data_IF_528979629872
#
_entry.id   IF_528979629872
#
_cell.length_a   1.000
_cell.length_b   1.000
_cell.length_c   1.000
_cell.angle_alpha   90.00
_cell.angle_beta   90.00
_cell.angle_gamma   90.00
#
_symmetry.space_group_name_H-M   'P 1'
#
loop_
_entity.id
_entity.type
_entity.pdbx_description
1 polymer ?
#
# COMPACT_ATOMS: atom_id res chain seq x y z
N UNK A 1 -13.26 21.32 3.49
CA UNK A 1 -13.11 20.45 4.05
C UNK A 1 -14.11 20.29 4.44
N UNK A 2 -14.14 18.35 4.63
CA UNK A 2 -15.19 17.72 5.27
C UNK A 2 -14.56 16.73 6.22
N UNK A 3 -15.16 16.54 7.47
CA UNK A 3 -14.58 15.58 8.70
C UNK A 3 -15.84 14.26 8.87
N UNK A 4 -15.88 13.54 7.90
CA UNK A 4 -17.04 12.63 8.04
C UNK A 4 -17.07 10.91 9.41
N UNK A 5 -17.90 10.96 10.08
CA UNK A 5 -18.35 9.70 10.67
C UNK A 5 -18.55 8.56 9.59
N UNK A 6 -17.73 7.43 9.68
CA UNK A 6 -17.87 6.14 8.97
C UNK A 6 -19.18 5.38 8.73
N UNK A 7 -19.88 5.33 10.20
CA UNK A 7 -21.34 4.41 10.62
C UNK A 7 -21.76 5.35 10.00
N UNK A 8 -22.36 5.98 10.34
CA UNK A 8 -23.61 6.82 9.83
C UNK A 8 -23.86 7.77 8.98
N UNK A 9 -22.37 8.17 8.17
CA UNK A 9 -22.31 9.25 7.42
C UNK A 9 -22.11 10.89 7.77
N UNK A 10 -22.28 10.86 8.65
CA UNK A 10 -22.92 12.18 8.99
C UNK A 10 -21.37 13.25 8.90
N UNK A 11 -21.21 14.24 8.80
CA UNK A 11 -20.22 14.84 8.56
C UNK A 11 -20.37 16.61 9.25
N UNK A 12 -19.28 17.22 9.77
CA UNK A 12 -18.63 18.33 9.73
C UNK A 12 -18.39 19.25 8.53
N UNK A 13 -18.35 20.85 7.95
CA UNK A 13 -17.75 20.78 6.94
C UNK A 13 -17.28 22.55 7.47
N UNK A 14 -16.10 22.92 7.36
CA UNK A 14 -15.86 23.95 7.35
C UNK A 14 -16.28 25.63 6.41
N UNK A 15 -17.36 24.89 5.71
CA UNK A 15 -17.59 25.99 4.82
C UNK A 15 -19.36 25.15 4.20
N UNK A 16 -20.33 26.40 4.00
CA UNK A 16 -21.70 25.44 2.77
C UNK A 16 -21.37 25.13 1.98
N UNK A 17 -22.01 24.19 1.55
CA UNK A 17 -21.97 23.72 0.19
C UNK A 17 -22.95 24.37 -0.66
N UNK A 18 -22.20 24.15 -2.13
CA UNK A 18 -22.87 25.22 -3.01
C UNK A 18 -24.76 25.22 -3.17
N UNK A 19 -25.06 23.90 -2.77
CA UNK A 19 -26.82 24.17 -2.92
C UNK A 19 -27.33 24.75 -1.57
N UNK A 20 -26.32 25.20 -0.87
CA UNK A 20 -27.12 26.12 0.46
C UNK A 20 -27.42 24.86 1.64
N UNK A 21 -27.44 23.32 1.07
CA UNK A 21 -28.31 22.49 1.88
C UNK A 21 -27.67 21.83 3.55
N UNK A 22 -26.31 22.62 3.69
CA UNK A 22 -25.84 22.17 5.47
C UNK A 22 -26.38 23.38 6.17
N UNK A 23 -26.76 22.21 7.50
CA UNK A 23 -27.31 22.95 8.76
C UNK A 23 -25.71 23.79 9.35
N UNK A 24 -26.08 25.39 9.05
CA UNK A 24 -25.22 25.52 10.16
C UNK A 24 -25.60 25.95 11.20
N UNK A 25 -23.93 25.32 12.27
CA UNK A 25 -24.20 25.98 13.38
C UNK A 25 -23.03 26.67 14.23
N UNK A 26 -23.23 27.70 14.19
CA UNK A 26 -21.73 29.06 14.46
C UNK A 26 -21.32 28.65 13.44
N UNK A 27 -19.34 28.41 13.71
CA UNK A 27 -18.73 28.40 12.21
C UNK A 27 -18.79 26.82 11.62
N UNK A 28 -19.40 26.46 12.17
CA UNK A 28 -19.37 24.82 11.50
C UNK A 28 -20.62 24.53 10.34
N UNK A 29 -21.00 23.56 9.63
CA UNK A 29 -21.90 23.30 8.45
C UNK A 29 -21.91 21.50 9.10
N UNK A 30 -23.39 21.10 8.97
CA UNK A 30 -23.18 19.83 9.88
C UNK A 30 -23.89 19.24 8.12
N UNK A 31 -23.94 18.21 7.91
CA UNK A 31 -24.65 17.33 6.90
C UNK A 31 -24.34 15.69 6.71
N UNK A 32 -25.25 14.97 6.00
CA UNK A 32 -24.87 13.73 5.70
C UNK A 32 -24.78 12.95 4.37
N UNK A 33 -23.37 12.46 3.99
CA UNK A 33 -22.78 12.48 2.74
C UNK A 33 -23.68 10.76 2.16
N UNK A 34 -24.18 11.66 1.01
CA UNK A 34 -25.11 10.58 0.21
C UNK A 34 -24.64 9.43 0.16
N UNK A 35 -25.45 8.21 0.25
CA UNK A 35 -24.72 6.74 -0.20
C UNK A 35 -23.85 6.47 -1.06
N UNK A 36 -24.32 7.32 -2.28
CA UNK A 36 -23.15 7.18 -3.57
C UNK A 36 -21.95 7.60 -3.27
N UNK A 37 -21.74 8.41 -2.64
CA UNK A 37 -20.38 9.08 -1.92
C UNK A 37 -19.63 7.73 -1.57
N UNK A 38 -18.46 7.67 -2.18
CA UNK A 38 -17.28 6.96 -1.22
C UNK A 38 -16.87 7.26 0.19
N UNK A 39 -16.70 6.71 1.19
CA UNK A 39 -16.06 7.40 2.35
C UNK A 39 -14.35 7.09 2.55
N UNK A 40 -14.04 7.62 2.50
CA UNK A 40 -12.05 7.75 2.70
C UNK A 40 -11.69 8.76 3.05
N UNK A 41 -10.57 8.91 3.47
CA UNK A 41 -9.02 10.08 3.10
C UNK A 41 -9.09 10.43 1.71
N UNK A 42 -9.25 11.18 1.18
CA UNK A 42 -9.35 11.79 -0.17
C UNK A 42 -10.09 12.54 -0.48
N UNK A 43 -9.65 13.45 -1.57
CA UNK A 43 -10.22 14.15 -2.27
C UNK A 43 -11.82 14.01 -3.04
N UNK A 44 -13.05 14.17 -2.50
CA UNK A 44 -14.50 14.12 -2.92
C UNK A 44 -14.66 15.13 -3.70
N UNK A 45 -15.48 14.81 -5.00
CA UNK A 45 -16.23 15.73 -5.61
C UNK A 45 -17.75 15.79 -5.27
N UNK A 46 -17.92 16.29 -4.83
CA UNK A 46 -19.74 16.75 -3.90
C UNK A 46 -20.49 18.13 -3.84
N UNK A 47 -21.44 18.18 -4.33
CA UNK A 47 -22.43 19.07 -4.61
C UNK A 47 -22.02 20.10 -5.64
N UNK A 48 -20.80 19.82 -6.79
CA UNK A 48 -20.32 20.67 -7.35
C UNK A 48 -18.95 20.92 -7.04
N UNK A 49 -18.69 20.98 -5.83
CA UNK A 49 -17.02 21.47 -5.10
C UNK A 49 -16.35 19.69 -4.79
N UNK A 50 -14.67 20.50 -5.08
CA UNK A 50 -13.74 19.41 -4.79
C UNK A 50 -13.55 19.75 -3.21
N UNK A 51 -14.29 18.57 -2.50
CA UNK A 51 -13.92 19.15 -0.87
C UNK A 51 -12.55 17.93 -0.60
N UNK A 52 -11.86 18.25 0.72
CA UNK A 52 -10.95 17.05 1.30
C UNK A 52 -12.12 16.95 1.75
N UNK A 53 -11.82 15.23 2.47
CA UNK A 53 -12.67 13.84 3.00
C UNK A 53 -11.64 14.24 4.43
N UNK A 54 -12.00 14.20 5.04
CA UNK A 54 -11.35 13.22 6.28
C UNK A 54 -12.12 12.33 7.30
N UNK A 55 -11.95 10.87 7.40
CA UNK A 55 -12.57 9.60 8.32
C UNK A 55 -12.35 9.80 9.42
N UNK A 56 -13.36 10.16 10.40
CA UNK A 56 -13.69 10.15 11.42
C UNK A 56 -13.23 8.35 12.47
N UNK A 57 -12.90 8.46 13.71
CA UNK A 57 -12.32 9.32 14.83
C UNK A 57 -10.52 10.36 13.97
N UNK A 58 -10.49 11.34 13.65
CA UNK A 58 -9.04 11.67 13.79
C UNK A 58 -8.21 11.67 14.99
N UNK A 59 -6.97 11.31 14.54
CA UNK A 59 -5.94 10.65 15.26
C UNK A 59 -5.92 11.94 16.88
N UNK A 60 -6.02 11.76 17.85
CA UNK A 60 -5.64 12.52 19.75
C UNK A 60 -4.62 12.97 19.32
N UNK A 61 -3.55 12.61 19.09
CA UNK A 61 -2.18 13.63 18.71
C UNK A 61 -2.47 14.54 17.98
N UNK A 62 -2.12 16.04 18.94
CA UNK A 62 -2.51 16.90 17.53
C UNK A 62 -1.68 17.29 16.72
N UNK A 63 -0.10 16.35 16.95
CA UNK A 63 1.14 16.42 15.96
C UNK A 63 0.45 15.77 14.19
N UNK A 64 0.35 13.80 14.48
CA UNK A 64 -0.19 13.54 13.64
C UNK A 64 -1.62 14.27 13.13
N UNK A 65 -2.44 14.31 13.77
CA UNK A 65 -3.66 15.61 13.23
C UNK A 65 -3.37 16.08 12.56
N UNK A 66 -2.57 17.18 12.46
CA UNK A 66 -2.36 18.84 12.15
C UNK A 66 -1.33 17.71 10.86
N UNK A 67 -0.67 17.02 10.99
CA UNK A 67 0.02 16.51 9.57
C UNK A 67 -1.03 16.15 8.77
N UNK A 68 -1.69 14.91 9.10
CA UNK A 68 -3.05 14.27 8.62
C UNK A 68 -3.92 15.03 7.45
N UNK A 69 -4.26 16.29 8.37
CA UNK A 69 -5.12 17.02 7.96
C UNK A 69 -4.39 18.01 6.42
N UNK A 70 -3.21 18.76 6.91
CA UNK A 70 -2.64 19.26 6.16
C UNK A 70 -1.98 18.02 4.79
N UNK A 71 -1.94 17.00 4.63
CA UNK A 71 -1.75 15.74 3.77
C UNK A 71 -2.78 16.05 2.92
N UNK A 72 -4.11 16.31 3.71
CA UNK A 72 -5.31 15.39 2.85
C UNK A 72 -5.95 16.63 2.00
N UNK A 73 -5.53 17.99 2.41
CA UNK A 73 -5.86 18.97 2.07
C UNK A 73 -4.78 19.37 0.79
N UNK A 74 -3.21 19.18 0.80
CA UNK A 74 -2.38 18.87 -0.58
C UNK A 74 -3.30 17.93 -1.40
N UNK A 75 -3.85 16.78 -1.16
CA UNK A 75 -4.35 16.07 -2.64
C UNK A 75 -5.28 16.48 -3.39
N UNK A 76 -6.20 17.54 -2.56
CA UNK A 76 -6.81 17.83 -2.80
C UNK A 76 -6.57 19.31 -4.62
N UNK A 77 -5.32 19.83 -4.05
CA UNK A 77 -4.63 20.43 -5.09
C UNK A 77 -3.80 20.27 -5.78
N UNK A 78 -3.49 18.82 -5.57
CA UNK A 78 -2.03 17.99 -6.40
C UNK A 78 -2.15 17.64 -7.58
N UNK A 79 -3.45 17.59 -8.55
CA UNK A 79 -3.66 17.61 -9.65
C UNK A 79 -3.01 19.06 -10.31
N UNK A 80 -3.55 19.99 -10.17
CA UNK A 80 -3.51 20.98 -10.52
C UNK A 80 -1.93 21.40 -10.71
N UNK A 81 -1.40 21.17 -9.59
CA UNK A 81 0.39 21.22 -9.57
C UNK A 81 0.95 20.67 -10.85
N UNK A 82 0.27 19.25 -11.25
CA UNK A 82 1.20 18.40 -12.37
C UNK A 82 1.88 17.48 -11.20
N UNK A 83 1.26 17.14 -10.24
CA UNK A 83 2.11 15.96 -9.39
C UNK A 83 1.09 15.38 -9.02
N UNK A 84 0.70 14.40 -9.87
CA UNK A 84 -0.21 13.36 -10.04
C UNK A 84 0.42 12.09 -11.35
N UNK A 85 0.66 10.73 -10.06
CA UNK A 85 1.16 9.89 -11.54
C UNK A 85 -0.14 8.66 -11.24
N UNK A 86 0.22 8.05 -12.33
CA UNK A 86 -0.33 6.40 -12.27
C UNK A 86 0.20 5.63 -11.01
N UNK A 87 -0.67 5.10 -10.16
CA UNK A 87 -0.45 4.16 -9.42
C UNK A 87 0.30 2.82 -9.82
N UNK A 88 1.54 2.03 -9.08
CA UNK A 88 2.42 1.37 -9.81
C UNK A 88 2.99 0.23 -8.61
N UNK A 89 3.14 -0.74 -9.11
CA UNK A 89 3.11 -1.54 -8.34
C UNK A 89 4.04 -2.36 -7.27
N UNK A 90 5.45 -1.45 -7.03
CA UNK A 90 6.14 -1.08 -6.16
C UNK A 90 6.64 -2.78 -5.98
N UNK A 91 6.32 -3.97 -6.25
CA UNK A 91 6.36 -4.89 -5.82
C UNK A 91 7.65 -5.50 -5.05
N UNK A 92 8.31 -4.71 -5.59
CA UNK A 92 10.40 -5.77 -5.06
C UNK A 92 10.13 -4.99 -3.46
N UNK A 93 9.59 -4.21 -3.42
CA UNK A 93 9.72 -3.89 -2.12
C UNK A 93 8.62 -4.84 -0.58
N UNK A 94 8.47 -6.13 -1.43
CA UNK A 94 8.31 -7.03 -0.60
C UNK A 94 8.73 -7.97 -1.09
N UNK A 95 9.76 -7.77 -1.76
CA UNK A 95 11.09 -9.39 -2.03
C UNK A 95 12.13 -8.85 -0.67
N UNK A 96 13.32 -10.06 -0.44
CA UNK A 96 14.36 -9.75 0.61
C UNK A 96 15.02 -8.34 0.19
N UNK A 97 15.72 -8.47 -0.96
CA UNK A 97 16.40 -7.38 -1.07
C UNK A 97 15.83 -6.40 -1.31
N UNK A 98 14.85 -5.98 -1.92
CA UNK A 98 14.23 -4.34 -2.16
C UNK A 98 14.00 -4.19 -0.70
N UNK A 99 13.18 -4.87 0.20
CA UNK A 99 13.13 -4.45 2.01
C UNK A 99 14.50 -4.09 2.47
N UNK A 100 15.43 -5.64 2.06
CA UNK A 100 16.92 -5.23 2.93
C UNK A 100 17.38 -3.28 2.61
N UNK A 101 17.43 -3.05 1.34
CA UNK A 101 18.28 -1.49 1.00
C UNK A 101 17.42 -0.87 1.54
N UNK A 102 16.42 -0.96 1.18
CA UNK A 102 15.14 0.00 1.78
C UNK A 102 14.96 0.49 2.99
N UNK A 103 15.36 -0.66 3.57
CA UNK A 103 15.52 -0.50 5.60
C UNK A 103 16.79 0.17 5.78
N UNK A 104 17.95 -0.29 4.93
CA UNK A 104 19.62 0.17 5.25
C UNK A 104 19.26 2.02 4.64
N UNK A 105 18.54 2.08 3.31
CA UNK A 105 18.39 3.41 3.12
C UNK A 105 17.79 4.67 4.17
N UNK A 106 17.09 4.01 4.86
CA UNK A 106 15.73 4.59 5.86
C UNK A 106 16.80 4.65 7.23
N UNK A 107 17.37 3.85 7.53
CA UNK A 107 18.99 4.58 8.67
C UNK A 107 19.89 5.11 8.25
N UNK A 108 19.95 5.49 7.26
CA UNK A 108 21.10 6.43 7.11
C UNK A 108 20.13 7.78 6.58
N UNK A 109 19.11 7.53 6.10
CA UNK A 109 18.44 9.10 6.20
C UNK A 109 18.04 9.71 7.77
N UNK A 110 18.01 8.57 8.51
CA UNK A 110 18.03 8.55 10.14
C UNK A 110 19.02 9.43 10.44
N UNK A 111 19.89 8.68 9.92
CA UNK A 111 21.74 9.65 10.31
C UNK A 111 21.52 10.74 9.63
N UNK A 112 21.27 11.09 8.95
CA UNK A 112 21.54 12.31 8.13
C UNK A 112 20.86 13.45 8.76
N UNK A 113 19.50 13.09 8.96
CA UNK A 113 18.37 14.23 9.90
C UNK A 113 19.19 14.35 11.16
N UNK A 114 19.71 13.52 12.10
CA UNK A 114 20.04 13.59 13.21
C UNK A 114 21.74 13.87 13.26
N UNK A 115 22.13 14.09 12.06
CA UNK A 115 23.82 14.50 11.79
C UNK A 115 23.98 16.09 12.47
N UNK A 116 24.68 15.95 13.35
CA UNK A 116 25.41 17.42 14.58
C UNK A 116 26.06 18.36 12.90
N UNK A 117 26.88 17.51 11.88
CA UNK A 117 27.58 18.43 11.30
C UNK A 117 27.30 18.07 9.52
N UNK A 118 27.82 19.16 9.05
CA UNK A 118 27.56 18.89 7.37
C UNK A 118 28.72 17.80 7.04
N UNK A 119 29.19 17.36 7.37
CA UNK A 119 30.34 16.25 7.07
C UNK A 119 29.65 14.95 7.35
N UNK A 120 29.21 14.68 8.25
CA UNK A 120 28.43 13.62 8.65
C UNK A 120 27.02 13.48 7.99
N UNK A 121 26.68 14.42 8.10
CA UNK A 121 24.87 14.25 7.21
C UNK A 121 25.51 14.10 5.74
N UNK A 122 26.29 14.57 5.06
CA UNK A 122 26.61 14.28 3.59
C UNK A 122 27.23 12.81 3.55
N UNK A 123 27.83 12.41 4.53
CA UNK A 123 28.40 10.99 4.45
C UNK A 123 27.50 9.88 4.72
N UNK A 124 25.99 10.39 5.14
CA UNK A 124 25.00 9.23 5.48
C UNK A 124 23.96 9.68 4.61
N UNK A 125 23.96 11.01 3.87
CA UNK A 125 23.25 11.25 2.54
C UNK A 125 23.78 10.50 1.28
N UNK A 126 24.70 10.05 1.22
CA UNK A 126 25.72 9.27 0.09
C UNK A 126 25.39 7.94 0.18
N UNK A 127 25.33 7.51 2.01
CA UNK A 127 24.55 6.01 1.77
C UNK A 127 23.34 5.86 1.61
N UNK A 128 22.56 6.31 1.79
CA UNK A 128 21.27 6.45 1.67
C UNK A 128 20.70 6.14 0.05
N UNK A 129 21.56 7.00 -0.58
CA UNK A 129 21.60 6.99 -2.38
C UNK A 129 22.49 5.56 -2.33
N UNK A 130 23.09 5.26 -2.27
CA UNK A 130 23.75 4.34 -3.06
C UNK A 130 23.18 2.89 -2.21
N UNK A 131 22.40 2.75 -0.97
CA UNK A 131 21.15 1.40 -0.66
C UNK A 131 20.28 1.64 -1.99
N UNK A 132 19.90 3.05 -2.46
CA UNK A 132 18.58 3.42 -2.94
C UNK A 132 18.95 2.71 -4.00
N UNK A 133 20.19 2.95 -5.06
CA UNK A 133 20.93 2.87 -6.33
C UNK A 133 20.69 0.99 -6.16
N UNK A 134 21.35 0.33 -5.22
CA UNK A 134 21.44 -0.64 -5.05
C UNK A 134 20.69 -1.33 -5.36
N UNK A 135 19.38 -1.06 -4.60
CA UNK A 135 17.87 -1.67 -5.23
C UNK A 135 17.52 -1.56 -6.18
N UNK A 136 18.09 0.06 -7.01
CA UNK A 136 17.62 -0.01 -8.47
C UNK A 136 18.40 -1.08 -9.71
N UNK A 137 19.68 -0.99 -8.98
CA UNK A 137 20.33 -2.07 -10.10
C UNK A 137 19.74 -3.66 -10.01
N UNK A 138 19.06 -4.03 -9.29
CA UNK A 138 18.23 -5.01 -8.88
C UNK A 138 17.35 -5.40 -9.62
N UNK A 139 16.22 -4.07 -9.39
CA UNK A 139 15.28 -3.88 -9.93
C UNK A 139 15.15 -3.04 -11.08
N UNK A 140 14.60 -3.41 -12.46
CA UNK A 140 14.90 -2.35 -13.44
C UNK A 140 13.67 -1.56 -13.25
N UNK A 141 12.26 -1.86 -12.41
CA UNK A 141 11.49 -0.94 -12.31
C UNK A 141 11.56 0.02 -11.44
N UNK A 142 11.89 -0.25 -10.44
CA UNK A 142 12.16 0.21 -8.96
C UNK A 142 12.19 2.13 -9.13
N UNK A 143 13.28 2.23 -9.71
CA UNK A 143 13.20 4.05 -9.98
C UNK A 143 11.81 4.67 -10.48
N UNK A 144 11.18 4.01 -11.32
CA UNK A 144 10.12 4.82 -12.06
C UNK A 144 8.89 4.83 -11.19
N UNK A 145 8.79 3.23 -10.61
CA UNK A 145 7.96 2.86 -9.44
C UNK A 145 7.79 3.76 -8.17
N UNK A 146 8.91 3.78 -7.59
CA UNK A 146 8.96 4.57 -6.46
C UNK A 146 8.91 6.19 -6.37
N UNK A 147 8.98 6.70 -8.07
CA UNK A 147 8.96 7.96 -7.56
C UNK A 147 7.46 8.24 -8.47
N UNK A 148 6.69 7.64 -8.48
CA UNK A 148 5.19 7.74 -8.84
C UNK A 148 4.81 8.15 -7.36
N UNK A 149 5.22 6.87 -6.58
CA UNK A 149 4.86 6.70 -5.51
C UNK A 149 4.49 7.93 -4.37
N UNK A 150 6.29 8.77 -4.64
CA UNK A 150 6.52 9.39 -3.68
C UNK A 150 6.41 11.11 -4.35
N UNK A 151 5.71 10.96 -5.41
CA UNK A 151 4.74 11.95 -6.12
C UNK A 151 3.80 11.83 -5.26
N UNK A 152 3.25 10.89 -5.07
CA UNK A 152 1.39 10.12 -5.28
C UNK A 152 1.44 10.87 -3.52
N UNK A 153 2.34 10.00 -2.96
CA UNK A 153 2.18 9.87 -1.31
C UNK A 153 3.20 10.94 -0.64
N UNK A 154 4.83 10.41 -1.16
CA UNK A 154 5.57 11.07 0.00
C UNK A 154 5.40 12.59 -0.29
N UNK A 155 5.45 13.26 -1.36
CA UNK A 155 5.06 14.84 -1.47
C UNK A 155 3.83 15.14 -0.80
N UNK A 156 2.81 14.93 -0.79
CA UNK A 156 1.77 15.23 0.13
C UNK A 156 2.01 15.00 1.85
N UNK A 157 2.61 13.77 1.72
CA UNK A 157 3.71 13.50 3.43
C UNK A 157 4.60 14.71 3.87
N UNK A 158 5.47 14.97 3.20
CA UNK A 158 6.32 15.92 3.08
C UNK A 158 5.13 17.46 3.40
N UNK A 159 4.38 17.78 2.91
CA UNK A 159 3.51 18.71 2.98
C UNK A 159 3.13 18.76 4.30
N UNK A 160 2.28 17.49 4.79
CA UNK A 160 1.48 17.45 5.82
C UNK A 160 2.75 17.79 7.04
N UNK A 161 3.61 17.27 6.89
CA UNK A 161 4.77 17.34 7.89
C UNK A 161 5.48 18.92 8.03
N UNK A 162 5.69 19.39 7.20
CA UNK A 162 6.01 20.60 6.48
C UNK A 162 5.21 22.08 6.82
N UNK A 163 4.03 21.51 7.05
CA UNK A 163 2.93 22.90 6.94
C UNK A 163 2.30 22.44 8.50
N UNK A 164 1.81 20.82 8.84
CA UNK A 164 1.22 20.73 10.21
C UNK A 164 2.16 21.01 11.20
N UNK A 165 3.18 20.53 11.46
CA UNK A 165 4.48 20.97 12.22
C UNK A 165 5.04 22.43 12.42
N UNK A 166 4.82 22.87 13.40
CA UNK A 166 5.72 24.33 13.92
C UNK A 166 6.90 24.72 13.85
N UNK A 167 7.69 23.64 14.37
CA UNK A 167 9.01 23.98 14.67
C UNK A 167 10.26 23.00 13.58
N UNK A 168 11.50 23.67 13.33
CA UNK A 168 12.07 22.57 12.45
C UNK A 168 12.57 21.09 13.31
N UNK A 169 12.96 21.07 14.63
CA UNK A 169 12.55 20.49 15.68
C UNK A 169 11.35 19.13 15.60
N UNK A 170 10.56 19.19 15.27
CA UNK A 170 9.67 18.28 15.75
C UNK A 170 9.39 17.97 14.11
N UNK A 171 9.33 18.83 13.13
CA UNK A 171 9.38 18.36 12.03
C UNK A 171 10.47 17.17 11.72
N UNK A 172 12.05 17.55 11.92
CA UNK A 172 12.97 16.19 11.76
C UNK A 172 12.18 15.07 12.73
N UNK A 173 11.64 15.60 14.34
CA UNK A 173 11.21 14.12 14.96
C UNK A 173 10.41 13.74 14.16
N UNK A 174 9.83 13.85 13.77
CA UNK A 174 8.47 12.80 13.24
C UNK A 174 9.24 12.46 11.66
N UNK A 175 9.89 13.06 11.05
CA UNK A 175 10.42 12.14 9.65
C UNK A 175 11.09 11.01 10.33
N UNK A 176 12.15 11.29 11.59
CA UNK A 176 12.87 10.47 11.74
C UNK A 176 12.04 8.90 12.90
N UNK A 177 10.88 9.44 13.47
CA UNK A 177 10.36 8.50 14.01
C UNK A 177 9.18 7.67 13.20
N UNK A 178 8.93 8.51 11.75
CA UNK A 178 8.31 7.25 10.60
C UNK A 178 9.22 6.79 10.02
N UNK A 179 10.70 7.10 9.89
CA UNK A 179 11.54 6.00 8.93
C UNK A 179 12.01 5.08 10.04
N UNK A 180 11.38 4.67 11.28
CA UNK A 180 11.23 3.67 12.27
C UNK A 180 9.73 3.09 12.02
N UNK A 181 9.13 4.00 12.47
CA UNK A 181 8.32 3.27 12.84
C UNK A 181 7.38 2.10 11.55
N UNK A 182 7.23 2.84 10.11
CA UNK A 182 7.22 2.02 9.19
C UNK A 182 8.07 0.82 8.55
N UNK A 183 9.00 0.37 9.83
CA UNK A 183 9.59 -1.01 9.71
C UNK A 183 8.67 -1.71 9.98
N UNK A 184 7.96 -2.02 10.70
CA UNK A 184 7.01 -2.49 11.08
C UNK A 184 5.57 -2.66 10.14
N UNK A 185 5.67 -2.40 8.61
CA UNK A 185 4.87 -2.06 8.04
C UNK A 185 5.00 -3.52 7.19
N UNK A 186 3.72 -4.29 7.23
CA UNK A 186 2.97 -5.38 6.79
C UNK A 186 4.14 -5.93 5.46
N UNK A 187 3.83 -4.78 4.50
CA UNK A 187 4.40 -4.61 3.29
C UNK A 187 4.73 -3.50 3.21
N UNK A 188 5.81 -2.66 2.39
CA UNK A 188 6.36 -1.00 1.99
C UNK A 188 5.92 -0.89 0.71
N UNK A 189 5.40 -2.24 -0.21
CA UNK A 189 4.86 -1.58 -1.78
C UNK A 189 4.17 0.08 -1.17
N UNK A 190 3.42 0.26 -0.76
CA UNK A 190 1.98 1.51 -0.39
C UNK A 190 2.86 2.33 0.66
N UNK A 191 3.53 1.70 1.65
CA UNK A 191 3.93 2.81 2.60
C UNK A 191 5.82 3.44 3.09
N UNK A 192 6.26 2.80 1.91
CA UNK A 192 7.69 3.33 2.07
C UNK A 192 7.73 5.20 1.88
N UNK A 193 6.77 5.13 0.81
CA UNK A 193 6.82 6.79 0.58
C UNK A 193 6.30 8.06 1.68
N UNK A 194 5.56 7.45 2.72
CA UNK A 194 5.24 8.59 3.61
C UNK A 194 6.63 8.33 4.81
N UNK A 195 7.57 7.63 4.61
CA UNK A 195 9.13 7.47 5.55
C UNK A 195 10.02 8.51 4.57
N UNK A 196 10.19 8.31 3.29
CA UNK A 196 11.06 8.69 2.55
C UNK A 196 10.74 10.48 2.47
N UNK A 197 9.38 10.46 1.67
CA UNK A 197 8.79 11.80 1.59
C UNK A 197 9.40 12.79 2.65
N UNK A 198 8.92 13.21 3.82
CA UNK A 198 9.58 14.18 4.42
C UNK A 198 11.06 13.73 4.68
N UNK A 199 11.48 12.90 4.84
CA UNK A 199 13.22 12.64 5.54
C UNK A 199 13.35 13.37 4.22
N UNK A 200 13.71 13.43 2.93
CA UNK A 200 14.41 13.68 1.69
C UNK A 200 13.99 15.42 1.80
N UNK A 201 11.85 15.42 1.76
CA UNK A 201 12.03 16.59 1.33
C UNK A 201 12.76 18.02 2.88
N UNK A 202 12.94 17.52 3.86
CA UNK A 202 13.54 18.26 4.85
C UNK A 202 14.84 18.02 4.47
N UNK A 203 15.47 17.39 4.16
CA UNK A 203 17.04 17.62 4.06
C UNK A 203 17.29 18.36 2.67
N UNK A 204 16.19 18.37 1.74
CA UNK A 204 16.30 18.99 0.41
C UNK A 204 15.57 20.74 0.61
N UNK A 205 14.88 21.07 1.86
CA UNK A 205 14.83 22.33 2.15
C UNK A 205 16.14 23.18 2.75
N UNK A 206 17.42 22.29 3.32
CA UNK A 206 18.61 23.09 3.21
C UNK A 206 19.44 22.81 2.63
N UNK A 207 19.51 21.87 1.60
CA UNK A 207 20.50 21.77 0.59
C UNK A 207 20.09 22.57 -0.88
N UNK A 208 18.75 22.54 -1.10
CA UNK A 208 18.74 23.42 -2.48
C UNK A 208 16.99 24.11 -2.15
N UNK A 209 16.71 25.24 -2.13
CA UNK A 209 15.94 25.95 -1.34
C UNK A 209 14.55 25.80 -2.64
N UNK A 210 15.09 25.74 -3.53
CA UNK A 210 14.15 25.97 -5.15
C UNK A 210 14.00 24.18 -5.27
N UNK A 211 14.54 23.18 -4.73
CA UNK A 211 13.71 22.18 -4.61
C UNK A 211 12.33 21.95 -5.16
N UNK A 212 11.73 22.08 -4.71
CA UNK A 212 10.00 22.16 -5.08
C UNK A 212 9.38 22.85 -5.88
N UNK A 213 9.89 23.59 -6.85
CA UNK A 213 9.75 23.66 -8.28
C UNK A 213 10.28 22.37 -9.09
N UNK A 214 11.51 21.91 -9.17
CA UNK A 214 11.99 20.57 -10.04
C UNK A 214 11.17 19.19 -9.33
N UNK A 215 10.40 18.80 -8.55
CA UNK A 215 9.88 17.24 -7.96
C UNK A 215 8.78 17.12 -8.92
N UNK A 216 8.92 15.81 -9.03
CA UNK A 216 7.66 15.68 -10.34
C UNK A 216 8.18 15.19 -11.63
N UNK A 217 9.15 16.54 -12.06
CA UNK A 217 9.95 16.28 -12.96
C UNK A 217 11.67 15.16 -12.73
N UNK A 218 11.82 15.61 -11.62
CA UNK A 218 12.91 15.11 -11.09
C UNK A 218 12.61 14.14 -9.54
N UNK A 219 12.69 13.45 -9.33
CA UNK A 219 12.93 12.93 -8.03
C UNK A 219 13.36 13.01 -7.02
N UNK A 220 13.03 12.61 -5.81
CA UNK A 220 13.92 13.08 -4.66
C UNK A 220 15.56 12.36 -4.28
N UNK A 221 15.81 11.43 -4.94
CA UNK A 221 17.00 11.14 -5.08
C UNK A 221 18.20 11.46 -5.95
N UNK A 222 17.20 12.23 -7.52
CA UNK A 222 17.90 12.46 -8.13
C UNK A 222 18.04 14.42 -7.87
N UNK A 223 17.50 15.46 -6.65
CA UNK A 223 17.77 16.22 -6.39
C UNK A 223 18.29 16.29 -5.47
N UNK A 224 18.45 15.36 -4.55
CA UNK A 224 19.78 14.90 -3.72
C UNK A 224 20.85 14.74 -4.04
N UNK A 225 21.22 14.30 -5.07
CA UNK A 225 22.02 14.19 -5.75
C UNK A 225 22.52 15.04 -6.51
N UNK A 226 22.25 16.03 -7.07
CA UNK A 226 22.19 16.96 -7.96
C UNK A 226 23.04 18.02 -6.87
N UNK A 227 22.52 18.17 -5.45
CA UNK A 227 22.63 18.96 -4.23
C UNK A 227 23.75 18.82 -3.64
N UNK A 228 24.19 17.45 -3.62
CA UNK A 228 25.47 17.16 -3.07
C UNK A 228 26.53 17.88 -3.55
N UNK A 229 27.89 17.64 -3.33
CA UNK A 229 29.14 17.62 -4.24
C UNK A 229 29.38 16.81 -4.72
N UNK A 230 30.02 16.67 -5.89
CA UNK A 230 31.24 15.65 -6.29
C UNK A 230 31.85 14.63 -5.61
N UNK A 231 31.68 13.22 -5.23
CA UNK A 231 32.32 12.65 -4.72
C UNK A 231 34.00 12.56 -5.05
N UNK A 232 34.69 12.24 -3.79
CA UNK A 232 36.04 12.75 -3.96
C UNK A 232 37.44 11.88 -4.64
N UNK A 233 36.16 10.67 -5.51
CA UNK A 233 36.75 9.82 -6.10
C UNK A 233 37.34 8.23 -5.49
N UNK A 234 36.90 8.51 -4.26
CA UNK A 234 37.39 6.84 -3.14
C UNK A 234 35.90 6.24 -3.24
N UNK A 235 36.19 5.29 -4.12
CA UNK A 235 35.10 3.74 -4.29
C UNK A 235 35.34 3.31 -3.19
N UNK A 236 34.05 3.56 -1.99
CA UNK A 236 33.77 2.66 -1.01
C UNK A 236 32.87 1.38 -1.45
N UNK A 237 33.24 0.46 -0.67
CA UNK A 237 32.35 -1.14 -0.66
C UNK A 237 30.79 -0.72 -0.50
N UNK A 238 29.79 -1.06 -0.74
CA UNK A 238 28.59 -0.91 -0.37
C UNK A 238 28.22 -1.94 0.81
N UNK A 239 28.99 -2.95 1.04
CA UNK A 239 28.81 -3.93 2.59
C UNK A 239 29.85 -2.79 3.00
N UNK A 240 30.71 -2.74 3.23
CA UNK A 240 31.46 -1.61 4.31
C UNK A 240 30.40 -0.65 4.83
N UNK A 241 29.42 0.38 3.99
CA UNK A 241 28.76 1.28 4.18
C UNK A 241 27.79 0.27 4.65
N UNK A 242 26.99 -0.71 4.85
CA UNK A 242 26.10 -1.41 5.07
C UNK A 242 26.38 -1.85 6.53
N UNK A 243 27.33 -1.88 6.90
CA UNK A 243 28.00 -2.34 8.02
C UNK A 243 27.75 -0.90 9.07
N UNK A 244 28.10 0.12 8.95
CA UNK A 244 27.45 1.06 10.02
C UNK A 244 26.31 1.24 10.24
N UNK A 245 25.05 0.69 9.82
CA UNK A 245 23.73 0.64 9.70
C UNK A 245 23.29 -0.96 10.37
N UNK A 246 23.93 -1.89 10.16
CA UNK A 246 23.57 -3.15 10.69
C UNK A 246 24.43 -4.08 10.50
N UNK A 247 24.29 -4.85 12.07
CA UNK A 247 25.27 -5.18 12.45
C UNK A 247 25.26 -6.44 11.93
N UNK A 248 24.11 -7.11 10.90
CA UNK A 248 23.72 -8.25 10.18
C UNK A 248 22.58 -9.01 10.92
N UNK A 249 21.90 -8.35 11.85
CA UNK A 249 20.52 -8.69 12.40
C UNK A 249 19.25 -8.24 11.28
N UNK A 250 19.77 -6.91 10.51
CA UNK A 250 18.45 -7.01 9.57
C UNK A 250 18.43 -7.43 8.69
N UNK A 251 19.77 -7.88 7.79
CA UNK A 251 19.77 -9.12 7.13
C UNK A 251 19.33 -10.02 7.63
N UNK A 252 19.45 -11.27 8.45
CA UNK A 252 19.42 -12.55 9.04
C UNK A 252 17.43 -12.11 9.59
N UNK A 253 16.86 -11.33 9.72
CA UNK A 253 15.48 -10.85 10.11
C UNK A 253 14.70 -11.16 8.75
N UNK A 254 15.33 -10.18 7.44
CA UNK A 254 14.63 -10.37 6.24
C UNK A 254 14.98 -11.50 5.49
N UNK A 255 16.14 -12.24 5.84
CA UNK A 255 16.28 -13.98 5.03
C UNK A 255 15.27 -14.53 5.72
N UNK A 256 14.86 -14.57 7.18
CA UNK A 256 13.54 -15.02 7.96
C UNK A 256 12.11 -14.96 7.69
N UNK A 257 11.71 -13.70 7.17
CA UNK A 257 11.15 -13.18 6.81
C UNK A 257 10.56 -13.52 5.33
N UNK A 258 11.64 -13.71 4.26
CA UNK A 258 11.50 -13.59 2.68
C UNK A 258 11.42 -15.83 2.70
N UNK A 259 12.03 -16.22 3.58
CA UNK A 259 11.62 -17.83 3.49
C UNK A 259 10.63 -18.14 4.19
N UNK A 260 9.78 -17.91 5.39
CA UNK A 260 8.47 -17.85 5.76
C UNK A 260 7.72 -17.47 4.53
N UNK A 261 7.75 -16.26 3.96
CA UNK A 261 7.19 -15.83 2.65
C UNK A 261 6.83 -16.98 1.44
N UNK A 262 8.21 -17.01 1.33
CA UNK A 262 8.60 -18.27 -0.04
C UNK A 262 7.71 -19.52 0.45
N UNK A 263 7.54 -19.71 1.84
CA UNK A 263 6.83 -21.33 2.42
C UNK A 263 5.55 -21.01 2.25
N UNK A 264 5.29 -20.29 2.72
CA UNK A 264 3.80 -19.93 2.56
C UNK A 264 3.29 -20.07 0.75
N UNK A 265 3.82 -18.61 0.03
CA UNK A 265 3.18 -19.15 -1.63
C UNK A 265 3.06 -20.41 -1.81
N UNK A 266 4.55 -21.05 -1.48
CA UNK A 266 4.88 -22.31 -1.95
C UNK A 266 3.52 -23.33 -1.21
N UNK A 267 3.29 -23.27 -0.33
CA UNK A 267 2.12 -24.14 0.50
C UNK A 267 0.63 -23.72 -0.33
N UNK A 268 0.43 -22.60 -0.85
CA UNK A 268 -0.70 -21.81 -1.05
C UNK A 268 -0.77 -22.63 -2.97
N UNK A 269 0.10 -22.49 -3.87
CA UNK A 269 0.55 -23.43 -5.33
C UNK A 269 0.17 -24.51 -4.87
N UNK A 270 0.76 -25.56 -3.75
CA UNK A 270 0.70 -26.65 -3.74
C UNK A 270 -0.97 -27.01 -3.70
N UNK A 271 -1.07 -26.31 -2.83
CA UNK A 271 -3.39 -26.46 -2.29
C UNK A 271 -3.86 -25.95 -3.25
N UNK A 272 -4.20 -25.13 -4.10
CA UNK A 272 -4.83 -24.54 -5.26
C UNK A 272 -4.20 -24.71 -6.41
N UNK A 273 -3.43 -24.82 -6.76
CA UNK A 273 -2.93 -24.62 -7.83
C UNK A 273 -2.62 -26.40 -8.24
N UNK A 274 -1.83 -27.48 -7.90
CA UNK A 274 -0.82 -27.98 -8.21
C UNK A 274 -1.74 -29.49 -7.50
N UNK A 275 -1.53 -29.15 -6.43
CA UNK A 275 -3.23 -30.67 -5.60
C UNK A 275 -4.34 -30.71 -6.17
N UNK A 276 -4.82 -31.73 -5.55
CA UNK A 276 -6.33 -31.80 -6.38
C UNK A 276 -7.06 -30.44 -5.63
N UNK A 277 -8.45 -30.32 -6.88
CA UNK A 277 -8.99 -28.93 -6.23
C UNK A 277 -10.20 -29.06 -6.49
N UNK A 278 -11.16 -28.47 -6.32
CA UNK A 278 -12.30 -27.75 -6.47
C UNK A 278 -12.33 -26.66 -7.54
N UNK A 279 -13.08 -26.97 -8.68
CA UNK A 279 -12.71 -25.58 -9.65
C UNK A 279 -14.36 -25.23 -9.70
N UNK A 280 -14.72 -23.73 -9.46
CA UNK A 280 -15.89 -23.25 -9.37
C UNK A 280 -16.06 -22.30 -10.79
N UNK A 281 -16.71 -22.21 -11.99
CA UNK A 281 -16.65 -21.27 -12.50
C UNK A 281 -17.40 -19.88 -12.36
N UNK A 282 -16.70 -19.06 -12.37
CA UNK A 282 -17.14 -17.45 -12.17
C UNK A 282 -17.66 -16.49 -13.20
N UNK A 283 -19.18 -16.45 -13.53
CA UNK A 283 -19.87 -16.02 -14.15
C UNK A 283 -20.43 -14.78 -13.72
N UNK A 284 -21.57 -14.52 -13.18
CA UNK A 284 -22.10 -13.67 -12.46
C UNK A 284 -21.77 -13.84 -10.89
N UNK A 285 -20.84 -14.00 -10.43
CA UNK A 285 -19.83 -13.58 -9.06
C UNK A 285 -20.31 -12.13 -8.38
N UNK A 286 -20.54 -12.59 -7.02
CA UNK A 286 -20.28 -11.19 -6.11
C UNK A 286 -19.41 -11.68 -5.15
N UNK A 287 -18.84 -10.68 -4.31
CA UNK A 287 -17.83 -11.48 -3.47
C UNK A 287 -17.69 -10.55 -2.29
N UNK A 288 -17.43 -11.01 -0.95
CA UNK A 288 -17.19 -10.87 0.12
C UNK A 288 -15.92 -11.33 0.77
N UNK A 289 -14.93 -10.14 1.05
CA UNK A 289 -13.75 -10.58 1.75
C UNK A 289 -13.15 -9.80 2.78
N UNK A 290 -11.80 -9.38 2.70
CA UNK A 290 -11.07 -8.61 3.81
C UNK A 290 -10.33 -8.04 2.64
N UNK A 291 -10.24 -6.55 2.53
CA UNK A 291 -9.38 -5.85 1.10
C UNK A 291 -7.58 -6.22 1.62
N UNK A 292 -7.60 -6.23 3.02
CA UNK A 292 -6.01 -5.87 3.55
C UNK A 292 -5.24 -7.10 3.41
N UNK A 293 -5.78 -8.92 3.62
CA UNK A 293 -5.13 -9.76 3.28
C UNK A 293 -5.02 -10.57 2.09
N UNK A 294 -5.14 -9.81 0.50
CA UNK A 294 -5.31 -10.42 -0.53
C UNK A 294 -3.63 -10.63 -0.45
N UNK A 295 -3.26 -12.16 -0.86
CA UNK A 295 -2.11 -12.82 -1.16
C UNK A 295 -2.24 -12.89 -2.82
N UNK A 296 -1.15 -11.42 -3.67
CA UNK A 296 -1.29 -12.43 -5.35
C UNK A 296 -0.04 -13.81 -5.65
N UNK A 297 -0.91 -14.15 -6.39
CA UNK A 297 0.47 -15.68 -6.36
C UNK A 297 0.91 -15.37 -8.14
N UNK A 298 1.76 -15.09 -8.25
CA UNK A 298 2.45 -15.14 -9.32
C UNK A 298 2.37 -15.90 -10.27
N UNK A 299 1.85 -15.43 -11.80
CA UNK A 299 1.65 -16.39 -12.95
C UNK A 299 0.24 -16.93 -12.28
N UNK A 300 -0.57 -17.24 -11.35
CA UNK A 300 -2.05 -17.47 -11.42
C UNK A 300 -3.15 -16.72 -11.28
N UNK A 301 -3.36 -15.83 -10.14
CA UNK A 301 -3.97 -15.46 -9.76
C UNK A 301 -3.89 -14.28 -8.40
N UNK A 302 -4.53 -14.18 -7.51
CA UNK A 302 -5.10 -13.53 -6.01
C UNK A 302 -5.92 -14.78 -5.31
N UNK A 303 -5.00 -15.37 -4.14
CA UNK A 303 -5.74 -15.50 -3.33
C UNK A 303 -6.23 -15.28 -1.84
N UNK A 304 -7.59 -15.24 -1.66
CA UNK A 304 -8.59 -14.83 -0.85
C UNK A 304 -8.55 -16.06 0.31
N UNK A 305 -8.12 -15.49 1.89
CA UNK A 305 -7.16 -16.21 2.93
C UNK A 305 -9.01 -16.25 3.27
N UNK A 306 -9.63 -15.31 3.14
CA UNK A 306 -11.34 -15.51 3.60
C UNK A 306 -12.11 -15.50 2.23
N UNK A 307 -13.38 -15.53 2.11
CA UNK A 307 -14.11 -14.85 1.11
C UNK A 307 -15.31 -15.51 1.24
N UNK A 308 -16.43 -14.83 0.36
CA UNK A 308 -18.02 -15.38 0.22
C UNK A 308 -17.80 -14.65 -1.25
N UNK A 309 -18.07 -16.14 -2.37
CA UNK A 309 -18.61 -16.03 -3.07
C UNK A 309 -19.92 -16.47 -3.52
N UNK A 310 -20.65 -15.63 -4.11
CA UNK A 310 -22.38 -16.29 -5.18
C UNK A 310 -22.01 -16.21 -6.30
N UNK A 311 -22.47 -16.69 -7.04
CA UNK A 311 -22.81 -17.01 -8.61
C UNK A 311 -24.12 -17.98 -8.85
N UNK A 312 -24.49 -18.22 -10.22
CA UNK A 312 -25.65 -19.21 -10.78
C UNK A 312 -25.52 -20.57 -10.01
N UNK A 313 -24.51 -21.04 -9.57
CA UNK A 313 -23.92 -22.75 -9.17
C UNK A 313 -24.13 -22.35 -7.32
N UNK A 314 -24.25 -21.79 -7.06
CA UNK A 314 -24.86 -21.10 -5.40
C UNK A 314 -23.54 -20.25 -4.56
N UNK A 315 -23.33 -20.69 -3.24
CA UNK A 315 -22.46 -20.14 -2.94
C UNK A 315 -21.54 -21.08 -2.14
N UNK A 316 -20.26 -20.24 -2.05
CA UNK A 316 -19.09 -20.98 -1.58
C UNK A 316 -18.47 -19.50 -0.66
N UNK A 317 -18.14 -20.46 0.98
CA UNK A 317 -17.87 -19.56 1.97
C UNK A 317 -16.84 -20.86 2.23
N UNK A 318 -15.35 -19.36 2.22
CA UNK A 318 -14.01 -19.94 2.99
C UNK A 318 -14.04 -18.93 4.42
N UNK A 319 -13.37 -20.24 5.16
CA UNK A 319 -13.08 -19.31 6.64
C UNK A 319 -12.01 -19.38 6.56
N UNK A 320 -10.65 -20.55 6.47
CA UNK A 320 -9.77 -20.75 5.94
C UNK A 320 -9.12 -21.65 4.86
N UNK A 321 -7.97 -21.63 4.69
CA UNK A 321 -7.45 -22.61 3.19
C UNK A 321 -7.20 -21.90 2.57
N UNK A 322 -8.15 -20.76 2.04
CA UNK A 322 -8.55 -19.32 1.02
C UNK A 322 -8.81 -20.06 -0.12
N UNK A 323 -8.75 -19.48 -1.06
CA UNK A 323 -9.23 -19.56 -2.74
C UNK A 323 -8.99 -18.83 -3.13
N UNK A 324 -8.12 -19.91 -4.37
CA UNK A 324 -7.39 -18.79 -5.82
C UNK A 324 -8.47 -18.05 -6.54
N UNK A 325 -8.71 -16.98 -7.20
CA UNK A 325 -9.07 -16.42 -7.96
C UNK A 325 -8.40 -16.22 -8.95
N UNK A 326 -8.30 -17.08 -10.20
CA UNK A 326 -7.43 -16.75 -11.27
C UNK A 326 -7.28 -15.71 -12.04
N UNK A 327 -6.58 -15.53 -12.73
CA UNK A 327 -5.79 -14.06 -13.35
C UNK A 327 -6.99 -13.57 -14.33
N UNK A 328 -8.16 -14.86 -15.06
CA UNK A 328 -8.93 -14.42 -16.33
C UNK A 328 -9.98 -14.07 -15.65
N UNK A 329 -10.31 -14.27 -14.17
CA UNK A 329 -11.18 -13.72 -13.72
C UNK A 329 -12.27 -14.63 -13.96
N UNK A 330 -12.26 -15.93 -14.37
CA UNK A 330 -13.20 -16.92 -14.78
C UNK A 330 -13.62 -17.90 -13.90
N UNK A 331 -12.52 -18.59 -12.99
CA UNK A 331 -12.74 -19.61 -12.13
C UNK A 331 -11.93 -19.15 -11.11
N UNK A 332 -12.50 -19.99 -10.01
CA UNK A 332 -11.84 -20.08 -8.44
C UNK A 332 -11.76 -21.44 -8.46
N UNK A 333 -10.39 -21.58 -7.48
CA UNK A 333 -10.01 -22.87 -6.51
C UNK A 333 -9.80 -22.75 -5.48
N UNK A 334 -10.31 -23.84 -5.09
CA UNK A 334 -10.59 -24.23 -3.67
C UNK A 334 -9.80 -25.99 -3.36
N UNK A 335 -8.98 -25.97 -2.33
CA UNK A 335 -9.00 -27.28 -2.11
C UNK A 335 -9.99 -28.56 -1.98
N UNK A 336 -9.44 -29.69 -2.81
CA UNK A 336 -10.68 -30.65 -3.32
C UNK A 336 -11.53 -30.90 -1.77
N UNK A 337 -12.81 -31.41 -2.16
CA UNK A 337 -13.36 -31.54 -0.81
C UNK A 337 -13.19 -32.96 -0.34
N UNK A 338 -13.51 -32.73 0.88
CA UNK A 338 -13.15 -33.96 1.75
C UNK A 338 -14.19 -35.40 2.02
N UNK A 339 -15.57 -34.43 2.06
CA UNK A 339 -16.68 -35.54 1.54
C UNK A 339 -16.87 -36.01 0.40
N UNK A 340 -17.57 -37.29 -0.08
CA UNK A 340 -17.88 -37.58 -1.07
C UNK A 340 -19.68 -36.75 -1.76
N UNK A 341 -19.92 -35.67 -1.23
CA UNK A 341 -20.89 -34.99 -1.82
C UNK A 341 -19.97 -33.68 -2.61
N UNK A 342 -19.21 -33.30 -2.11
CA UNK A 342 -18.40 -32.18 -2.98
C UNK A 342 -18.96 -31.10 -2.34
N UNK A 343 -19.65 -30.88 -0.45
CA UNK A 343 -20.35 -29.88 -0.20
C UNK A 343 -19.20 -29.12 0.98
N UNK A 344 -18.27 -29.48 0.91
CA UNK A 344 -17.03 -29.42 2.27
C UNK A 344 -16.04 -29.47 1.95
N UNK A 345 -14.94 -28.90 1.80
CA UNK A 345 -13.45 -29.68 2.13
C UNK A 345 -13.06 -28.20 3.38
N UNK A 346 -11.60 -28.27 3.25
CA UNK A 346 -11.10 -28.27 4.81
C UNK A 346 -10.98 -26.46 4.16
N UNK A 347 -11.73 -25.56 5.55
CA UNK A 347 -11.88 -24.34 5.84
C UNK A 347 -12.71 -24.27 5.10
N UNK A 348 -13.40 -24.65 4.01
CA UNK A 348 -14.36 -24.09 2.74
C UNK A 348 -15.67 -25.01 3.15
N UNK A 349 -16.98 -24.74 2.84
CA UNK A 349 -18.62 -25.07 2.61
C UNK A 349 -18.91 -24.41 1.34
N UNK A 350 -19.58 -25.29 0.71
CA UNK A 350 -20.52 -25.19 -1.07
C UNK A 350 -21.86 -25.14 -0.58
N UNK A 351 -22.53 -24.60 -1.16
CA UNK A 351 -24.33 -24.51 -0.92
C UNK A 351 -24.46 -24.59 -2.76
N UNK A 352 -25.06 -25.77 -3.10
CA UNK A 352 -24.92 -25.27 -4.49
C UNK A 352 -26.58 -25.29 -4.90
N UNK A 353 -26.93 -24.53 -5.89
CA UNK A 353 -28.02 -24.29 -6.42
C UNK A 353 -28.69 -25.52 -6.59
N UNK A 354 -30.35 -25.66 -7.52
CA UNK A 354 -31.11 -26.82 -7.83
C UNK A 354 -30.43 -26.49 -9.18
N UNK A 355 -30.03 -27.91 -9.75
CA UNK A 355 -30.13 -28.35 -10.84
C UNK A 355 -28.12 -27.90 -11.12
N UNK A 356 -27.36 -27.76 -10.34
CA UNK A 356 -25.86 -27.57 -10.18
C UNK A 356 -25.28 -29.29 -9.11
N UNK A 357 -24.28 -29.75 -9.85
CA UNK A 357 -23.52 -30.37 -8.87
C UNK A 357 -22.04 -30.73 -9.02
N UNK A 358 -21.56 -31.29 -8.69
CA UNK A 358 -20.25 -31.59 -8.07
C UNK A 358 -19.73 -32.58 -8.95
N UNK A 359 -18.88 -32.85 -9.90
CA UNK A 359 -18.16 -33.43 -11.17
C UNK A 359 -16.89 -33.70 -11.34
N UNK A 360 -16.80 -34.59 -11.66
CA UNK A 360 -15.05 -35.51 -11.56
C UNK A 360 -14.33 -34.05 -12.64
N UNK A 361 -13.51 -33.33 -12.14
CA UNK A 361 -12.56 -32.61 -12.98
C UNK A 361 -11.54 -33.26 -13.81
N UNK A 362 -10.59 -32.12 -14.60
CA UNK A 362 -9.90 -32.64 -15.63
C UNK A 362 -8.42 -33.12 -15.44
N UNK A 363 -8.20 -33.15 -14.24
CA UNK A 363 -6.83 -33.79 -12.88
C UNK A 363 -7.94 -34.65 -12.53
N UNK A 364 -7.06 -36.40 -12.38
CA UNK A 364 -6.69 -37.04 -11.45
C UNK A 364 -7.46 -36.24 -9.91
N UNK A 365 -8.32 -36.38 -9.63
CA UNK A 365 -8.68 -36.14 -8.12
C UNK A 365 -9.50 -34.45 -7.84
N UNK A 366 -9.49 -34.07 -9.04
CA UNK A 366 -9.75 -32.71 -9.13
C UNK A 366 -11.12 -33.25 -9.54
N UNK A 367 -12.27 -31.83 -8.72
CA UNK A 367 -13.04 -31.41 -9.08
C UNK A 367 -13.98 -30.25 -9.93
N UNK A 368 -15.15 -30.56 -10.35
CA UNK A 368 -15.55 -29.03 -10.78
C UNK A 368 -16.94 -29.07 -10.55
N UNK A 369 -17.65 -27.80 -10.36
CA UNK A 369 -19.12 -27.21 -10.39
C UNK A 369 -19.51 -27.01 -11.62
N UNK A 370 -20.39 -28.30 -12.17
CA UNK A 370 -21.25 -28.04 -13.51
C UNK A 370 -22.50 -28.00 -13.49
N UNK A 371 -23.49 -27.91 -14.48
CA UNK A 371 -24.81 -27.75 -14.60
C UNK A 371 -25.01 -28.80 -14.60
N UNK A 372 -25.90 -29.22 -13.78
CA UNK A 372 -26.47 -31.32 -14.27
C UNK A 372 -27.62 -30.88 -14.65
N UNK A 373 -28.36 -30.17 -15.32
CA UNK A 373 -29.64 -29.67 -15.97
C UNK A 373 -30.10 -28.43 -16.30
N UNK A 374 -31.23 -27.49 -16.62
CA UNK A 374 -31.62 -26.55 -17.51
C UNK A 374 -31.14 -25.59 -16.43
N UNK A 375 -30.00 -25.30 -16.15
CA UNK A 375 -29.56 -23.90 -16.05
C UNK A 375 -29.22 -22.66 -17.04
N UNK A 376 -30.72 -22.02 -16.34
CA UNK A 376 -30.31 -21.11 -17.59
C UNK A 376 -29.15 -19.81 -18.07
N UNK A 377 -29.07 -19.58 -19.20
CA UNK A 377 -28.12 -18.71 -19.81
C UNK A 377 -27.58 -17.47 -19.19
#
# INVERSE_FOLDING_TARGET
>A
MIVVDYTDRRFIANRQAPSGTLRQEGPIFHGVLPEAVIVANTPTDWDGERWTQIVAPVSDDPAARAVLVAHELFHRIQPALGLTRNEVGNAHLDEFEGRYWLQLEWRALTAALEARTALVRRSALEDALAFRQARYDLFPLAAAEEHALEINEGVPEYTGVRLGLSSAEARRAFAVHDLSAFVTAPSFVRSFAYATGPAYGLLLDELDPDWKSKIGEQSFDALVRAALPQPTGVARRLEDRARLYDDGALRLAEVRRDEERRARLSAMKDALVDGPVLVLPLRHSNYQFNPQNLVPLAGYGVVYPTMRVTDDWGSLEVEHGGALVWTEGRRATVIAPADATGSSGEGWRLTLAKGWAVAPGDRQGDYQVVCAGECGD
#
